data_IF_303550540903
#
_entry.id   IF_303550540903
#
_cell.length_a   1.000
_cell.length_b   1.000
_cell.length_c   1.000
_cell.angle_alpha   90.00
_cell.angle_beta   90.00
_cell.angle_gamma   90.00
#
_symmetry.space_group_name_H-M   'P 1'
#
loop_
_entity.id
_entity.type
_entity.pdbx_description
1 polymer ?
#
# COMPACT_ATOMS: atom_id res chain seq x y z
N UNK A 1 47.05 29.09 9.57
CA UNK A 1 47.16 27.79 8.21
C UNK A 1 46.62 26.57 9.30
N UNK A 2 45.68 25.87 9.33
CA UNK A 2 45.11 25.15 9.48
C UNK A 2 44.29 24.33 9.14
N UNK A 3 44.63 23.52 8.24
CA UNK A 3 43.35 22.64 7.36
C UNK A 3 42.10 22.06 7.79
N UNK A 4 41.17 21.89 8.34
CA UNK A 4 40.00 21.17 8.93
C UNK A 4 39.65 20.20 7.42
N UNK A 5 40.09 19.11 7.66
CA UNK A 5 39.44 18.29 6.98
C UNK A 5 37.99 17.47 7.16
N UNK A 6 37.38 17.60 6.81
CA UNK A 6 36.05 17.09 7.03
C UNK A 6 36.01 15.43 6.80
N UNK A 7 36.24 14.88 8.39
CA UNK A 7 36.03 13.50 7.90
C UNK A 7 34.31 13.18 7.76
N UNK A 8 34.25 12.42 6.41
CA UNK A 8 32.72 11.89 5.93
C UNK A 8 32.69 11.04 7.08
N UNK A 9 31.85 10.99 8.06
CA UNK A 9 31.05 9.92 8.60
C UNK A 9 30.51 8.45 8.10
N UNK A 10 30.91 7.67 7.24
CA UNK A 10 30.69 6.39 6.72
C UNK A 10 30.00 5.47 7.65
N UNK A 11 29.40 5.70 8.49
CA UNK A 11 29.15 4.57 9.32
C UNK A 11 27.37 4.59 9.83
N UNK A 12 26.61 5.17 9.12
CA UNK A 12 24.40 5.57 9.48
C UNK A 12 24.46 4.86 8.63
N UNK A 13 24.11 3.35 8.43
CA UNK A 13 22.96 2.67 8.17
C UNK A 13 22.97 1.75 8.54
N UNK A 14 23.24 0.63 9.30
CA UNK A 14 22.88 -0.80 9.32
C UNK A 14 22.25 -0.87 10.87
N UNK A 15 21.79 0.45 11.79
CA UNK A 15 21.32 -0.29 13.11
C UNK A 15 20.13 -0.41 13.60
N UNK A 16 19.14 0.01 12.80
CA UNK A 16 17.77 0.03 12.48
C UNK A 16 16.65 -0.93 12.10
N UNK A 17 17.38 -1.64 11.32
CA UNK A 17 16.69 -3.11 10.34
C UNK A 17 16.21 -4.08 11.21
N UNK A 18 17.40 -4.38 12.37
CA UNK A 18 16.91 -5.63 13.25
C UNK A 18 15.54 -5.21 14.56
N UNK A 19 15.30 -4.20 14.39
CA UNK A 19 13.91 -4.10 15.60
C UNK A 19 12.62 -3.60 14.88
N UNK A 20 12.77 -3.95 13.70
CA UNK A 20 11.57 -3.87 12.83
C UNK A 20 10.47 -5.05 12.18
N UNK A 21 9.96 -5.77 12.47
CA UNK A 21 8.97 -6.94 12.31
C UNK A 21 9.25 -7.20 10.56
N UNK A 22 10.14 -8.01 9.92
CA UNK A 22 10.22 -8.57 8.72
C UNK A 22 8.80 -8.56 7.60
N UNK A 23 8.38 -7.96 6.64
CA UNK A 23 7.60 -7.65 5.66
C UNK A 23 6.98 -8.91 5.58
N UNK A 24 7.17 -10.00 5.38
CA UNK A 24 6.55 -10.85 5.59
C UNK A 24 5.58 -11.64 7.07
N UNK A 25 5.86 -10.98 7.84
CA UNK A 25 5.45 -11.16 8.97
C UNK A 25 4.44 -9.75 9.41
N UNK A 26 4.72 -8.39 8.79
CA UNK A 26 4.08 -7.46 8.65
C UNK A 26 1.98 -7.58 9.22
N UNK A 27 2.09 -8.42 8.82
CA UNK A 27 0.24 -9.22 8.85
C UNK A 27 0.00 -9.94 10.11
N UNK A 28 0.83 -10.16 11.24
CA UNK A 28 0.69 -10.44 12.40
C UNK A 28 0.37 -8.95 13.87
N UNK A 29 0.82 -7.92 13.16
CA UNK A 29 1.06 -6.56 13.79
C UNK A 29 -0.49 -5.79 13.71
N UNK A 30 -1.47 -6.20 14.82
CA UNK A 30 -2.75 -5.55 14.96
C UNK A 30 -2.86 -4.24 14.06
N UNK A 31 -1.61 -3.34 14.09
CA UNK A 31 -1.77 -2.41 13.12
C UNK A 31 -1.72 -2.11 12.05
N UNK A 32 -1.93 -2.94 11.05
CA UNK A 32 -1.49 -3.70 9.65
C UNK A 32 -2.80 -3.62 9.21
N UNK A 33 -3.57 -4.11 9.84
CA UNK A 33 -5.04 -4.70 9.20
C UNK A 33 -6.21 -3.60 9.76
N UNK A 34 -5.76 -3.14 10.80
CA UNK A 34 -6.93 -1.77 11.44
C UNK A 34 -7.02 -0.10 11.29
N UNK A 35 -8.26 0.29 11.31
CA UNK A 35 -7.97 1.75 11.06
C UNK A 35 -7.06 2.28 12.38
N UNK A 36 -5.67 2.94 12.20
CA UNK A 36 -5.13 3.35 13.37
C UNK A 36 -5.21 5.00 13.53
N UNK A 37 -5.87 4.72 14.64
CA UNK A 37 -6.17 5.88 15.18
C UNK A 37 -4.66 7.09 15.84
N UNK A 38 -4.71 8.28 14.79
CA UNK A 38 -3.09 8.79 14.87
C UNK A 38 -3.12 10.23 14.58
N UNK A 39 -2.42 10.81 14.95
CA UNK A 39 -2.34 12.24 14.57
C UNK A 39 -1.99 13.08 13.35
N UNK A 40 -2.38 13.85 13.17
CA UNK A 40 -2.40 13.67 10.94
C UNK A 40 -0.71 14.06 11.04
N UNK A 41 -0.52 15.23 12.11
CA UNK A 41 1.36 15.15 11.98
C UNK A 41 2.38 14.16 12.07
N UNK A 42 1.55 13.00 12.50
CA UNK A 42 2.31 12.19 12.98
C UNK A 42 2.34 11.03 11.48
N UNK A 43 1.14 10.72 10.94
CA UNK A 43 0.72 10.42 9.56
C UNK A 43 1.40 10.88 8.57
N UNK A 44 1.90 12.35 8.20
CA UNK A 44 2.73 12.87 7.73
C UNK A 44 4.06 12.63 7.67
N UNK A 45 4.45 12.60 9.05
CA UNK A 45 6.25 12.09 9.66
C UNK A 45 6.58 10.34 9.25
N UNK A 46 5.31 9.58 9.00
CA UNK A 46 5.97 8.20 8.77
C UNK A 46 6.69 8.03 7.73
N UNK A 47 7.99 6.76 8.19
CA UNK A 47 8.43 6.13 7.09
C UNK A 47 7.45 5.37 6.17
N UNK A 48 8.21 5.55 4.92
CA UNK A 48 7.35 5.03 4.04
C UNK A 48 8.32 3.56 4.50
N UNK A 49 7.76 2.26 3.59
CA UNK A 49 7.96 0.98 3.88
C UNK A 49 8.19 0.90 2.24
N UNK A 50 9.38 0.44 1.39
CA UNK A 50 9.82 0.92 0.32
C UNK A 50 9.76 -0.53 -0.37
N UNK A 51 9.09 -2.05 0.37
CA UNK A 51 8.84 -3.48 0.44
C UNK A 51 7.56 -3.27 -0.24
N UNK A 52 6.66 -2.88 0.74
CA UNK A 52 5.07 -2.83 0.74
C UNK A 52 5.21 -1.72 0.47
N UNK A 53 4.41 -1.49 -0.77
CA UNK A 53 3.64 -0.47 -1.54
C UNK A 53 2.70 -0.14 -0.43
N UNK A 54 2.19 1.54 -0.13
CA UNK A 54 1.09 1.88 0.59
C UNK A 54 1.40 1.65 2.05
N UNK A 55 2.54 0.74 2.55
CA UNK A 55 2.68 0.73 4.20
C UNK A 55 3.84 2.00 4.61
N UNK A 56 3.40 2.19 5.90
CA UNK A 56 4.44 2.61 6.61
C UNK A 56 4.94 2.46 7.78
N UNK A 57 5.82 2.90 8.54
CA UNK A 57 6.38 2.50 9.67
C UNK A 57 6.19 3.83 10.36
N UNK A 58 5.29 3.50 11.85
CA UNK A 58 5.40 4.40 12.86
C UNK A 58 6.23 3.47 13.76
N UNK A 59 7.59 3.86 14.10
CA UNK A 59 8.19 3.41 14.94
C UNK A 59 8.71 1.56 14.70
N UNK A 60 7.82 0.65 15.21
CA UNK A 60 8.28 -0.46 14.85
C UNK A 60 6.96 -1.13 13.85
N UNK A 61 5.40 -0.10 14.12
CA UNK A 61 4.29 -0.79 13.54
C UNK A 61 4.34 -0.63 12.26
N UNK A 62 3.61 -1.82 11.66
CA UNK A 62 3.35 -1.30 10.11
C UNK A 62 1.71 -0.56 10.06
N UNK A 63 1.82 0.36 9.93
CA UNK A 63 1.00 1.53 9.82
C UNK A 63 0.16 1.43 7.82
N UNK A 64 -0.80 0.85 7.58
CA UNK A 64 -1.28 1.00 6.27
C UNK A 64 -2.77 1.67 5.76
N UNK A 65 -3.60 1.98 7.01
CA UNK A 65 -4.88 2.65 7.59
C UNK A 65 -4.97 3.66 8.48
N UNK A 66 -5.78 5.01 8.94
CA UNK A 66 -5.89 5.60 9.47
C UNK A 66 -6.97 6.28 9.50
N UNK A 67 -7.22 6.49 11.07
CA UNK A 67 -8.70 7.00 11.36
C UNK A 67 -8.39 7.93 11.74
N UNK A 68 -8.92 9.32 11.47
CA UNK A 68 -8.72 10.87 11.84
C UNK A 68 -10.13 11.54 11.89
N UNK A 69 -10.13 12.59 13.21
CA UNK A 69 -11.01 13.06 13.22
C UNK A 69 -10.62 14.67 13.26
N UNK A 70 -11.00 15.44 12.41
CA UNK A 70 -10.69 16.88 12.42
C UNK A 70 -11.73 17.59 11.48
N UNK A 71 -11.40 19.48 11.73
CA UNK A 71 -12.03 20.24 10.95
C UNK A 71 -11.53 20.64 9.84
N UNK A 72 -12.77 20.50 8.37
CA UNK A 72 -12.43 20.57 7.03
C UNK A 72 -11.98 22.38 7.42
N UNK A 73 -10.65 22.74 6.70
CA UNK A 73 -10.41 23.91 6.59
C UNK A 73 -10.27 24.47 4.88
N UNK A 74 -10.40 23.52 4.03
CA UNK A 74 -10.34 23.62 2.55
C UNK A 74 -11.12 22.92 2.22
N UNK A 75 -11.93 23.24 1.14
CA UNK A 75 -13.31 22.15 0.29
C UNK A 75 -12.40 23.07 -1.27
N UNK A 76 -12.86 21.59 -1.57
CA UNK A 76 -12.67 21.53 -3.47
C UNK A 76 -13.44 20.02 -3.94
N UNK A 77 -14.46 20.56 -4.76
CA UNK A 77 -15.06 19.27 -5.73
C UNK A 77 -14.84 19.56 -6.79
N UNK A 78 -14.44 18.19 -7.27
CA UNK A 78 -13.98 17.53 -8.54
C UNK A 78 -15.36 16.75 -9.05
N UNK A 79 -15.50 16.06 -10.26
CA UNK A 79 -16.51 15.45 -10.99
C UNK A 79 -16.58 14.00 -10.25
N UNK A 80 -15.73 13.82 -9.73
CA UNK A 80 -15.90 12.03 -9.10
C UNK A 80 -15.67 11.85 -7.53
N UNK A 81 -14.58 13.10 -6.72
CA UNK A 81 -14.32 13.44 -5.79
C UNK A 81 -14.40 14.02 -5.15
N UNK A 82 -14.67 14.48 -3.93
CA UNK A 82 -14.36 16.15 -2.74
C UNK A 82 -13.29 15.93 -2.03
N UNK A 83 -12.23 17.00 -2.35
CA UNK A 83 -10.77 16.84 -1.80
C UNK A 83 -11.37 17.56 -0.59
N UNK A 84 -10.81 17.47 0.33
CA UNK A 84 -10.51 17.98 1.57
C UNK A 84 -9.51 18.13 1.96
N UNK A 85 -9.06 19.22 2.50
CA UNK A 85 -8.36 19.76 3.66
C UNK A 85 -9.04 19.43 4.96
N UNK A 86 -8.26 18.63 6.14
CA UNK A 86 -8.40 18.38 7.46
C UNK A 86 -7.51 18.62 8.52
N UNK A 87 -8.03 19.04 9.13
CA UNK A 87 -7.49 19.52 10.37
C UNK A 87 -7.88 19.12 11.76
N UNK A 88 -6.30 18.21 12.29
CA UNK A 88 -6.68 18.08 13.99
C UNK A 88 -6.23 18.83 14.83
N UNK A 89 -5.34 20.04 14.14
CA UNK A 89 -5.05 20.87 15.28
C UNK A 89 -3.35 20.42 15.49
N UNK A 90 -3.14 19.76 15.21
CA UNK A 90 -1.61 18.94 15.05
C UNK A 90 -0.83 18.96 13.80
N UNK A 91 -1.82 19.10 12.61
CA UNK A 91 -1.29 19.20 11.19
C UNK A 91 -2.76 18.89 10.23
N UNK A 92 -2.46 19.17 9.32
CA UNK A 92 -3.52 19.11 7.80
C UNK A 92 -2.84 18.53 7.19
N UNK A 93 -3.86 17.28 6.59
CA UNK A 93 -3.77 16.36 5.79
C UNK A 93 -5.31 16.34 4.57
N UNK A 94 -4.67 16.04 3.36
CA UNK A 94 -5.34 15.99 2.27
C UNK A 94 -6.30 14.89 2.23
N UNK A 95 -7.34 15.05 2.24
CA UNK A 95 -8.61 14.00 2.55
C UNK A 95 -9.43 13.40 0.93
N UNK A 96 -9.14 12.68 -0.03
CA UNK A 96 -10.14 12.03 -0.67
C UNK A 96 -10.90 11.45 -0.40
N UNK A 97 -12.64 11.66 -0.68
CA UNK A 97 -13.54 11.35 -0.59
C UNK A 97 -14.12 10.88 -1.97
N UNK A 98 -14.97 9.79 -2.20
CA UNK A 98 -15.44 9.65 -3.67
C UNK A 98 -16.69 9.45 -3.29
N UNK A 99 -17.10 10.50 -4.58
CA UNK A 99 -18.81 10.35 -4.50
C UNK A 99 -19.60 8.76 -4.63
N UNK A 100 -20.66 8.85 -3.84
CA UNK A 100 -21.18 7.59 -3.92
C UNK A 100 -21.54 7.42 -5.34
N UNK A 101 -21.45 6.61 -6.32
CA UNK A 101 -22.33 6.44 -7.63
C UNK A 101 -23.93 6.16 -7.21
N UNK A 102 -24.76 6.60 -6.67
CA UNK A 102 -26.04 6.52 -6.53
C UNK A 102 -26.40 6.11 -8.08
N UNK A 103 -27.01 4.97 -8.59
CA UNK A 103 -27.75 4.55 -9.61
C UNK A 103 -28.76 6.08 -9.34
N UNK A 104 -28.72 6.56 -10.23
CA UNK A 104 -30.05 7.71 -10.59
C UNK A 104 -31.09 6.23 -10.43
N UNK A 105 -31.53 5.77 -9.02
CA UNK A 105 -32.96 5.50 -9.16
C UNK A 105 -33.70 6.13 -9.47
N UNK A 106 -35.06 6.15 -9.90
CA UNK A 106 -36.11 7.37 -10.03
C UNK A 106 -36.59 7.57 -9.06
N UNK A 107 -37.30 8.27 -7.90
CA UNK A 107 -37.79 8.56 -6.86
C UNK A 107 -39.03 7.51 -7.18
N UNK A 108 -39.57 6.93 -8.09
CA UNK A 108 -40.33 5.75 -8.14
C UNK A 108 -40.07 4.57 -7.91
N UNK A 109 -38.36 4.42 -8.11
CA UNK A 109 -37.78 3.13 -7.90
C UNK A 109 -37.74 2.98 -6.56
N UNK A 110 -37.32 4.17 -6.05
CA UNK A 110 -36.91 3.82 -4.61
C UNK A 110 -38.00 4.00 -3.56
N UNK A 111 -39.47 4.23 -4.16
CA UNK A 111 -40.96 4.40 -3.56
C UNK A 111 -41.15 3.04 -3.64
N UNK A 112 -41.00 2.36 -4.81
CA UNK A 112 -41.62 0.90 -5.16
C UNK A 112 -40.72 0.15 -4.02
N UNK A 113 -38.99 0.29 -3.70
CA UNK A 113 -38.40 -0.39 -2.80
C UNK A 113 -38.85 -0.17 -1.36
N UNK A 114 -39.41 0.88 -1.19
CA UNK A 114 -40.23 0.86 0.06
C UNK A 114 -41.19 0.56 0.43
N UNK A 115 -42.31 1.21 -0.82
CA UNK A 115 -43.92 0.24 -0.66
C UNK A 115 -44.09 -0.86 -1.13
N UNK A 116 -43.10 -1.73 -2.04
CA UNK A 116 -43.26 -3.09 -2.72
C UNK A 116 -42.77 -4.26 -0.88
N UNK A 117 -41.98 -3.22 -0.31
CA UNK A 117 -41.99 -4.27 0.56
C UNK A 117 -42.94 -4.63 2.28
N UNK A 118 -44.23 -4.70 1.65
CA UNK A 118 -44.97 -4.51 2.47
C UNK A 118 -45.07 -5.28 3.50
N UNK A 119 -44.10 -6.39 4.01
CA UNK A 119 -43.84 -7.20 4.93
C UNK A 119 -42.51 -6.33 5.50
N UNK A 120 -41.70 -5.76 5.29
CA UNK A 120 -40.57 -4.89 6.59
C UNK A 120 -41.38 -4.06 7.81
N UNK A 121 -40.78 -4.72 8.79
CA UNK A 121 -40.90 -3.84 9.81
C UNK A 121 -40.86 -3.01 9.63
N UNK A 122 -41.71 -1.70 10.63
CA UNK A 122 -41.38 -0.34 10.48
C UNK A 122 -40.34 0.51 10.84
N UNK A 123 -39.34 0.01 11.75
CA UNK A 123 -38.61 -0.17 12.30
C UNK A 123 -37.17 -0.34 10.91
N UNK A 124 -37.06 -0.80 10.31
CA UNK A 124 -36.58 -1.03 9.50
C UNK A 124 -36.72 -0.64 8.07
N UNK A 125 -37.86 -0.05 8.39
CA UNK A 125 -38.23 0.96 7.10
C UNK A 125 -37.27 2.55 7.23
N UNK A 126 -37.57 2.56 8.41
CA UNK A 126 -37.33 3.69 9.35
C UNK A 126 -35.57 3.89 9.25
N UNK A 127 -34.82 2.93 9.53
CA UNK A 127 -33.47 2.80 9.42
C UNK A 127 -32.84 2.50 8.00
N UNK A 128 -33.72 2.32 7.07
CA UNK A 128 -33.09 2.13 5.30
C UNK A 128 -33.39 3.16 4.98
N UNK A 129 -34.61 4.27 5.27
CA UNK A 129 -34.49 5.72 4.97
C UNK A 129 -33.18 6.74 5.54
N UNK A 130 -33.15 6.26 6.90
CA UNK A 130 -32.20 7.25 7.57
C UNK A 130 -30.56 7.19 7.00
N UNK A 131 -30.66 5.49 6.31
CA UNK A 131 -29.05 5.49 5.88
C UNK A 131 -29.35 6.27 4.50
N UNK A 132 -30.53 5.71 3.45
CA UNK A 132 -30.44 6.69 2.44
C UNK A 132 -30.33 7.75 2.44
N UNK A 133 -31.24 8.53 3.58
CA UNK A 133 -30.93 10.50 3.75
C UNK A 133 -29.38 10.68 4.12
N UNK A 134 -28.96 9.96 4.76
CA UNK A 134 -27.12 10.04 5.43
C UNK A 134 -26.07 9.64 3.87
N UNK A 135 -26.57 8.82 3.16
CA UNK A 135 -26.14 8.66 2.02
C UNK A 135 -26.22 10.12 0.87
N UNK A 136 -27.22 10.53 0.68
CA UNK A 136 -27.35 11.76 0.26
C UNK A 136 -27.13 12.86 0.30
N UNK A 137 -26.42 13.26 2.07
CA UNK A 137 -26.07 14.15 2.24
C UNK A 137 -24.46 13.83 2.02
N UNK A 138 -23.69 12.99 2.25
CA UNK A 138 -22.46 12.44 1.57
C UNK A 138 -22.44 13.08 0.19
N UNK A 139 -23.19 13.15 -0.53
CA UNK A 139 -23.22 13.79 -2.05
C UNK A 139 -23.19 15.00 -2.08
N UNK A 140 -23.74 15.90 -1.38
CA UNK A 140 -23.45 17.09 -0.88
C UNK A 140 -22.70 17.90 -0.65
N UNK A 141 -21.54 16.99 0.27
CA UNK A 141 -19.86 17.50 0.61
C UNK A 141 -19.84 17.73 1.95
N UNK A 142 -19.09 18.26 2.61
CA UNK A 142 -18.75 18.63 3.62
C UNK A 142 -18.68 20.16 3.38
N UNK A 143 -18.89 21.20 4.66
CA UNK A 143 -18.19 22.67 4.54
C UNK A 143 -17.10 22.90 5.14
N UNK A 144 -16.45 23.93 5.17
CA UNK A 144 -15.30 24.80 5.84
C UNK A 144 -16.31 24.83 7.80
N UNK A 145 -15.00 24.27 8.42
CA UNK A 145 -15.60 24.13 9.81
C UNK A 145 -16.69 23.01 10.25
N UNK A 146 -16.73 22.22 9.01
CA UNK A 146 -17.60 21.09 9.99
C UNK A 146 -16.51 19.84 10.04
N UNK A 147 -16.80 19.09 11.11
CA UNK A 147 -16.04 18.41 11.85
C UNK A 147 -16.13 16.99 11.43
N UNK A 148 -15.31 16.49 10.89
CA UNK A 148 -15.32 15.12 9.92
C UNK A 148 -14.39 13.76 10.34
N UNK A 149 -14.97 12.83 10.14
CA UNK A 149 -14.42 11.55 10.41
C UNK A 149 -14.18 11.10 9.53
N UNK A 150 -12.87 10.85 9.24
CA UNK A 150 -12.05 9.91 7.96
C UNK A 150 -11.46 8.64 8.54
N UNK A 151 -11.92 7.55 7.81
CA UNK A 151 -10.88 6.24 7.82
C UNK A 151 -10.90 5.88 6.17
N UNK A 152 -9.35 5.62 6.14
CA UNK A 152 -8.64 5.27 4.64
C UNK A 152 -7.74 4.77 4.54
N UNK A 153 -7.36 4.65 3.37
CA UNK A 153 -5.57 4.38 2.76
C UNK A 153 -4.67 5.31 2.96
N UNK A 154 -3.43 5.34 3.33
CA UNK A 154 -2.70 6.47 3.45
C UNK A 154 -1.91 6.39 1.78
N UNK A 155 -1.91 7.15 1.18
CA UNK A 155 -0.82 7.52 -0.12
C UNK A 155 -0.07 8.17 -0.61
N UNK A 156 0.46 8.75 -1.36
CA UNK A 156 0.93 9.79 -1.98
C UNK A 156 0.49 10.03 -3.55
N UNK A 157 0.68 11.44 -3.35
CA UNK A 157 -0.17 12.08 -4.50
C UNK A 157 0.38 13.58 -4.98
N UNK A 158 1.25 13.92 -6.10
CA UNK A 158 2.12 14.56 -6.45
C UNK A 158 2.83 15.39 -5.08
N UNK A 159 3.94 14.26 -4.59
CA UNK A 159 4.65 14.27 -3.56
C UNK A 159 4.24 14.87 -2.23
N UNK A 160 2.89 14.74 -1.66
CA UNK A 160 2.16 15.08 -0.62
C UNK A 160 1.54 14.07 -0.22
N UNK A 161 1.53 13.59 1.37
CA UNK A 161 0.65 12.40 1.49
C UNK A 161 -0.78 12.87 1.95
N UNK A 162 -1.64 12.04 1.60
CA UNK A 162 -3.31 12.01 1.21
C UNK A 162 -3.76 11.17 1.92
N UNK A 163 -4.74 11.09 2.51
CA UNK A 163 -5.57 9.88 2.84
C UNK A 163 -6.66 9.76 1.66
N UNK A 164 -6.84 8.52 1.05
CA UNK A 164 -8.19 8.01 0.62
C UNK A 164 -8.78 7.46 1.24
N UNK A 165 -10.09 8.32 1.33
CA UNK A 165 -11.20 7.66 2.45
C UNK A 165 -12.23 6.50 1.74
N UNK A 166 -12.03 5.42 2.62
CA UNK A 166 -13.33 4.11 2.27
C UNK A 166 -14.18 4.50 3.08
N UNK A 167 -14.03 5.25 4.25
CA UNK A 167 -15.41 5.45 5.36
C UNK A 167 -15.12 7.27 5.49
N UNK A 168 -16.29 8.26 4.95
CA UNK A 168 -15.97 9.55 5.71
C UNK A 168 -17.22 9.94 6.45
N UNK A 169 -17.65 10.74 7.21
CA UNK A 169 -19.12 11.13 8.03
C UNK A 169 -18.59 12.37 8.23
N UNK A 170 -19.80 13.47 8.70
CA UNK A 170 -19.59 14.43 9.59
C UNK A 170 -20.23 13.85 10.79
N UNK A 171 -19.34 14.68 11.93
CA UNK A 171 -19.70 14.77 13.69
C UNK A 171 -20.59 15.76 13.59
N UNK A 172 -21.67 15.56 13.82
CA UNK A 172 -22.48 16.28 14.32
C UNK A 172 -22.10 16.78 16.21
N UNK A 173 -21.59 15.42 16.87
CA UNK A 173 -21.47 16.25 18.21
C UNK A 173 -19.91 16.39 18.81
N UNK A 174 -19.87 17.89 18.95
CA UNK A 174 -18.37 18.43 18.97
C UNK A 174 -17.59 17.73 20.00
N UNK A 175 -17.94 17.32 21.49
CA UNK A 175 -17.39 16.24 22.18
C UNK A 175 -16.81 15.38 21.64
N UNK A 176 -16.87 14.62 20.82
CA UNK A 176 -16.47 13.53 20.17
C UNK A 176 -14.34 14.23 19.31
N UNK A 177 -14.61 15.33 18.97
CA UNK A 177 -13.20 15.45 19.04
C UNK A 177 -12.61 15.92 20.67
N UNK A 178 -12.91 16.02 21.73
CA UNK A 178 -12.31 16.01 22.86
C UNK A 178 -12.26 14.63 23.85
N UNK A 179 -13.05 13.32 23.17
CA UNK A 179 -13.11 12.19 22.97
C UNK A 179 -12.01 11.75 22.44
N UNK A 180 -11.43 12.18 21.32
CA UNK A 180 -10.58 11.68 20.37
C UNK A 180 -8.36 12.46 21.04
N UNK A 181 -9.22 13.63 21.31
CA UNK A 181 -8.22 14.30 21.71
C UNK A 181 -7.74 13.59 23.36
N UNK A 182 -8.39 13.11 24.04
CA UNK A 182 -8.22 12.25 25.65
C UNK A 182 -7.87 10.75 24.72
N UNK A 183 -8.08 10.05 24.08
CA UNK A 183 -8.15 8.62 23.36
C UNK A 183 -6.54 8.58 23.30
N UNK A 184 -6.44 9.82 22.07
CA UNK A 184 -4.96 9.27 21.71
C UNK A 184 -3.95 9.24 22.34
N UNK A 185 -3.32 10.01 23.19
CA UNK A 185 -2.21 10.01 24.15
C UNK A 185 -2.43 8.69 24.97
N UNK A 186 -3.76 7.98 25.28
CA UNK A 186 -3.63 6.71 25.94
C UNK A 186 -3.24 5.50 24.83
N UNK A 187 -3.51 5.37 23.98
CA UNK A 187 -3.32 4.66 22.68
C UNK A 187 -1.67 4.42 22.13
N UNK A 188 -1.30 6.02 22.21
CA UNK A 188 0.03 6.40 21.81
C UNK A 188 0.76 5.38 22.62
N UNK A 189 0.48 5.63 23.89
CA UNK A 189 1.48 5.37 25.38
C UNK A 189 1.41 3.21 25.48
N UNK A 190 0.14 3.12 25.03
CA UNK A 190 -0.16 1.58 25.75
C UNK A 190 -0.32 0.82 24.20
N UNK A 191 -0.33 1.62 23.33
CA UNK A 191 -0.36 0.79 21.82
C UNK A 191 0.83 0.71 21.08
N UNK A 192 1.12 1.78 20.90
CA UNK A 192 2.09 2.65 19.50
C UNK A 192 3.47 2.70 20.01
N UNK A 193 3.74 2.83 21.13
CA UNK A 193 5.04 3.03 21.72
C UNK A 193 5.41 1.83 23.20
N UNK A 194 5.17 0.74 22.18
CA UNK A 194 5.12 -0.70 22.99
C UNK A 194 5.38 -1.53 21.99
N UNK A 195 6.50 -2.22 22.06
CA UNK A 195 7.07 -3.26 21.49
C UNK A 195 5.76 -4.88 20.88
N UNK A 196 5.10 -4.62 20.26
CA UNK A 196 4.00 -5.62 20.48
C UNK A 196 4.18 -7.13 20.22
N UNK A 197 5.21 -7.73 19.95
CA UNK A 197 5.94 -8.82 20.10
C UNK A 197 7.31 -9.24 20.99
N UNK A 198 7.45 -9.89 22.01
CA UNK A 198 8.44 -10.27 22.76
C UNK A 198 9.45 -10.85 21.67
N UNK A 199 10.88 -10.08 21.98
CA UNK A 199 11.78 -10.27 21.12
C UNK A 199 11.67 -12.03 20.61
N UNK A 200 11.91 -13.05 22.14
CA UNK A 200 11.57 -14.33 21.86
C UNK A 200 10.82 -14.38 21.26
N UNK A 201 9.55 -14.03 21.05
CA UNK A 201 8.67 -14.39 20.19
C UNK A 201 8.55 -13.79 18.63
N UNK A 202 9.61 -12.74 18.60
CA UNK A 202 10.05 -12.44 17.50
C UNK A 202 11.22 -13.03 16.71
N UNK A 203 12.01 -13.49 17.41
CA UNK A 203 13.35 -14.36 16.97
C UNK A 203 12.63 -16.03 17.10
N UNK A 204 11.52 -16.35 17.30
CA UNK A 204 11.12 -17.67 17.04
C UNK A 204 10.27 -17.58 15.72
N UNK A 205 9.60 -16.44 15.71
CA UNK A 205 8.37 -16.34 14.46
C UNK A 205 9.26 -16.00 13.02
N UNK A 206 10.16 -15.34 13.18
CA UNK A 206 11.57 -14.96 12.45
C UNK A 206 12.13 -16.51 12.11
N UNK A 207 12.43 -17.35 12.75
CA UNK A 207 12.62 -18.67 13.15
C UNK A 207 12.03 -19.28 12.28
N UNK A 208 10.39 -19.09 12.65
CA UNK A 208 9.31 -20.10 12.09
C UNK A 208 8.90 -19.62 10.72
N UNK A 209 9.34 -18.08 10.31
CA UNK A 209 9.07 -18.03 9.17
C UNK A 209 9.89 -18.35 7.88
N UNK A 210 11.45 -18.32 8.48
CA UNK A 210 12.66 -19.50 7.82
C UNK A 210 12.08 -20.55 7.99
N UNK A 211 11.52 -20.85 8.88
CA UNK A 211 10.81 -23.08 8.71
C UNK A 211 10.37 -23.23 8.49
N UNK A 212 9.15 -22.49 7.93
CA UNK A 212 7.32 -22.43 7.58
C UNK A 212 8.11 -22.70 5.92
N UNK A 213 8.98 -21.96 5.47
CA UNK A 213 9.51 -22.15 4.25
C UNK A 213 10.55 -23.48 4.26
N UNK A 214 11.00 -23.98 5.67
CA UNK A 214 11.83 -24.77 5.72
C UNK A 214 11.13 -26.45 5.96
N UNK A 215 9.97 -26.65 6.17
CA UNK A 215 9.45 -27.77 6.28
C UNK A 215 9.29 -28.74 5.20
N UNK A 216 9.87 -27.90 4.15
CA UNK A 216 10.73 -28.82 2.79
C UNK A 216 11.75 -29.34 2.22
N UNK A 217 12.76 -28.41 3.51
CA UNK A 217 14.00 -27.90 2.49
C UNK A 217 15.02 -28.06 3.90
N UNK A 218 14.86 -28.87 5.08
CA UNK A 218 16.45 -28.76 6.13
C UNK A 218 17.68 -28.70 4.94
N UNK A 219 18.23 -27.62 5.18
CA UNK A 219 19.56 -27.11 4.23
C UNK A 219 19.51 -26.28 3.38
N UNK A 220 18.69 -25.32 2.88
CA UNK A 220 18.60 -24.90 1.69
C UNK A 220 18.76 -23.22 2.17
N UNK A 221 19.96 -22.27 1.62
CA UNK A 221 20.42 -21.27 1.82
C UNK A 221 19.86 -20.37 1.19
N UNK A 222 18.60 -20.73 0.05
CA UNK A 222 17.77 -20.00 -0.22
C UNK A 222 16.68 -19.18 0.46
N UNK A 223 16.13 -19.36 1.71
CA UNK A 223 15.80 -18.32 2.24
C UNK A 223 15.55 -16.96 2.73
N UNK A 224 17.43 -17.41 3.37
CA UNK A 224 18.18 -16.23 3.53
C UNK A 224 18.86 -15.45 2.69
N UNK A 225 19.11 -16.28 1.74
CA UNK A 225 19.50 -15.36 0.05
C UNK A 225 18.64 -14.31 -0.07
N UNK A 226 17.09 -15.04 -0.30
CA UNK A 226 16.17 -13.99 -1.15
C UNK A 226 15.79 -13.18 -0.03
N UNK A 227 16.23 -12.87 1.05
CA UNK A 227 15.85 -11.80 2.46
C UNK A 227 17.26 -10.70 1.91
N UNK A 228 18.34 -10.92 1.84
CA UNK A 228 19.41 -10.66 1.90
C UNK A 228 19.24 -9.75 0.68
N UNK A 229 18.60 -10.59 -0.87
CA UNK A 229 18.06 -9.77 -2.26
C UNK A 229 16.51 -8.79 -1.88
N UNK A 230 16.38 -8.76 -1.62
CA UNK A 230 14.93 -7.91 -0.77
C UNK A 230 15.72 -7.11 -0.24
N UNK A 231 16.54 -7.03 1.21
CA UNK A 231 17.19 -6.18 1.93
C UNK A 231 18.50 -5.17 0.34
N UNK A 232 18.87 -5.93 -0.13
CA UNK A 232 19.91 -5.42 -1.08
C UNK A 232 18.84 -4.42 -2.14
N UNK A 233 17.64 -5.13 -2.62
CA UNK A 233 16.31 -4.26 -3.57
C UNK A 233 15.99 -2.64 -3.03
N UNK A 234 15.84 -3.31 -1.42
CA UNK A 234 15.18 -1.98 -0.88
C UNK A 234 16.39 -0.90 -0.50
N UNK A 235 17.32 -1.18 -0.51
CA UNK A 235 18.22 0.24 0.45
C UNK A 235 19.20 0.97 -1.20
N UNK A 236 19.47 -0.26 -1.59
CA UNK A 236 20.33 0.26 -3.34
C UNK A 236 19.13 0.94 -4.31
N UNK A 237 17.55 0.39 -4.36
CA UNK A 237 16.75 0.77 -5.24
C UNK A 237 17.26 0.32 -7.07
N UNK A 238 17.97 -1.05 -6.95
CA UNK A 238 18.76 -0.61 -8.18
C UNK A 238 17.28 -0.66 -9.63
N UNK A 239 17.37 -0.22 -10.84
CA UNK A 239 16.50 -0.78 -12.12
C UNK A 239 16.79 -1.89 -12.50
N UNK A 240 18.08 -2.42 -12.46
CA UNK A 240 18.58 -3.64 -13.11
C UNK A 240 19.61 -4.26 -11.77
N UNK A 241 19.40 -5.75 -12.04
CA UNK A 241 20.25 -6.74 -11.43
C UNK A 241 20.79 -7.78 -12.13
N UNK A 242 21.59 -7.73 -12.36
CA UNK A 242 22.62 -8.79 -12.59
C UNK A 242 23.18 -9.76 -11.44
N UNK A 243 23.01 -11.01 -11.98
CA UNK A 243 23.39 -12.35 -10.73
C UNK A 243 24.77 -12.82 -10.40
N UNK A 244 25.90 -11.57 -11.86
CA UNK A 244 26.87 -12.22 -11.15
C UNK A 244 27.69 -11.05 -10.10
N UNK A 245 26.49 -10.26 -10.07
CA UNK A 245 27.16 -9.06 -9.05
C UNK A 245 27.07 -9.30 -7.63
N UNK A 246 25.22 -9.75 -7.35
CA UNK A 246 24.91 -10.20 -6.51
C UNK A 246 25.96 -11.43 -5.86
N UNK A 247 26.15 -12.48 -6.86
CA UNK A 247 26.95 -13.61 -6.44
C UNK A 247 28.37 -13.07 -5.64
N UNK A 248 28.20 -11.85 -5.95
CA UNK A 248 30.19 -11.02 -5.54
C UNK A 248 30.20 -10.11 -4.21
N UNK A 249 28.67 -9.89 -3.57
CA UNK A 249 28.73 -9.47 -2.53
C UNK A 249 29.09 -10.00 -1.42
N UNK A 250 29.45 -8.95 -0.47
CA UNK A 250 30.10 -9.37 0.79
C UNK A 250 29.15 -10.03 1.73
N UNK A 251 27.64 -9.58 2.17
CA UNK A 251 26.79 -10.36 2.26
C UNK A 251 26.59 -12.07 1.96
N UNK A 252 26.39 -12.11 1.00
CA UNK A 252 26.12 -13.20 -0.08
C UNK A 252 27.48 -14.11 -0.33
N UNK A 253 28.41 -13.66 -0.12
CA UNK A 253 29.62 -14.64 -0.08
C UNK A 253 30.00 -15.44 1.32
N UNK A 254 29.78 -14.04 2.38
CA UNK A 254 29.47 -15.06 3.21
C UNK A 254 28.59 -15.69 4.26
N UNK A 255 27.55 -15.77 3.77
CA UNK A 255 26.18 -16.51 3.54
C UNK A 255 26.90 -17.81 3.11
N UNK A 256 27.88 -18.13 2.08
CA UNK A 256 28.12 -19.38 1.18
C UNK A 256 29.75 -19.78 1.92
N UNK A 257 30.08 -18.92 2.66
CA UNK A 257 31.21 -19.35 3.58
C UNK A 257 30.53 -20.12 5.02
N UNK A 258 29.70 -19.89 5.42
CA UNK A 258 28.46 -20.37 6.82
C UNK A 258 27.71 -21.90 6.24
N UNK A 259 27.70 -22.42 5.31
CA UNK A 259 26.95 -23.64 4.37
C UNK A 259 27.86 -23.78 4.25
N UNK A 260 28.31 -25.46 4.71
CA UNK A 260 28.99 -26.88 4.79
C UNK A 260 29.01 -27.76 3.37
N UNK A 261 27.60 -27.35 2.90
CA UNK A 261 26.70 -27.93 1.92
C UNK A 261 27.30 -28.21 0.40
N UNK A 262 27.55 -28.92 -0.07
CA UNK A 262 28.21 -29.02 -1.80
C UNK A 262 27.39 -28.46 -2.44
N UNK A 263 26.48 -27.61 -2.47
CA UNK A 263 25.10 -27.04 -3.15
C UNK A 263 25.68 -26.58 -3.88
N UNK A 264 25.61 -26.67 -5.68
CA UNK A 264 25.96 -25.54 -6.55
C UNK A 264 25.51 -23.96 -6.09
N UNK A 265 26.44 -23.57 -5.74
CA UNK A 265 25.78 -21.92 -5.71
C UNK A 265 25.33 -21.24 -6.96
N UNK A 266 25.31 -21.52 -8.25
CA UNK A 266 24.65 -21.01 -9.43
C UNK A 266 23.13 -21.47 -9.63
N UNK A 267 23.64 -22.27 -8.87
CA UNK A 267 21.30 -23.34 -8.62
C UNK A 267 20.83 -22.32 -8.31
N UNK A 268 21.46 -22.21 -6.85
CA UNK A 268 20.48 -22.06 -5.79
C UNK A 268 20.09 -20.50 -5.85
N UNK A 269 20.97 -19.59 -6.26
CA UNK A 269 21.10 -17.98 -6.84
C UNK A 269 19.50 -18.29 -8.20
N UNK A 270 19.66 -19.00 -8.67
CA UNK A 270 18.62 -19.05 -9.85
C UNK A 270 17.17 -19.37 -9.31
N UNK A 271 17.26 -20.42 -8.47
CA UNK A 271 16.30 -20.85 -8.05
C UNK A 271 15.60 -19.56 -6.79
N UNK A 272 15.99 -18.82 -6.17
CA UNK A 272 15.45 -17.86 -5.53
C UNK A 272 15.63 -16.86 -6.90
N UNK A 273 16.21 -16.21 -7.98
CA UNK A 273 15.55 -15.24 -8.43
C UNK A 273 14.56 -15.75 -9.43
N UNK A 274 14.30 -17.37 -9.57
CA UNK A 274 12.99 -17.77 -10.29
C UNK A 274 11.83 -17.23 -8.90
N UNK A 275 12.23 -17.49 -8.00
CA UNK A 275 11.37 -17.37 -6.64
C UNK A 275 10.47 -15.69 -6.87
N UNK A 276 11.39 -14.91 -6.87
CA UNK A 276 11.58 -13.48 -6.81
C UNK A 276 10.77 -13.08 -8.15
N UNK A 277 10.88 -13.88 -9.19
CA UNK A 277 10.47 -13.27 -10.49
C UNK A 277 8.88 -14.04 -10.35
N UNK A 278 8.39 -14.95 -9.73
CA UNK A 278 7.12 -15.57 -9.91
C UNK A 278 6.54 -14.78 -8.65
N UNK A 279 7.04 -14.04 -7.67
CA UNK A 279 6.39 -13.16 -6.84
C UNK A 279 6.15 -11.60 -7.10
N UNK A 280 6.68 -11.54 -8.43
CA UNK A 280 6.61 -10.00 -9.27
C UNK A 280 8.06 -9.22 -8.86
N UNK A 281 8.48 -9.46 -7.83
CA UNK A 281 9.92 -8.03 -8.25
C UNK A 281 10.66 -8.03 -9.06
N UNK A 282 11.17 -9.32 -9.61
CA UNK A 282 11.61 -8.82 -11.12
C UNK A 282 11.32 -10.03 -11.93
N UNK A 283 12.14 -9.19 -12.97
CA UNK A 283 11.50 -9.88 -14.33
C UNK A 283 12.95 -9.99 -15.17
N UNK A 284 13.15 -11.34 -15.92
CA UNK A 284 14.43 -11.64 -16.34
C UNK A 284 14.24 -11.03 -17.71
N UNK A 285 15.32 -10.32 -17.97
CA UNK A 285 15.95 -9.30 -19.56
C UNK A 285 16.16 -9.73 -20.49
N UNK A 286 17.69 -10.75 -20.18
CA UNK A 286 18.51 -11.28 -20.77
C UNK A 286 19.06 -12.65 -19.96
N UNK A 287 18.32 -13.75 -21.09
CA UNK A 287 19.17 -14.87 -20.59
C UNK A 287 18.86 -15.68 -19.08
N UNK A 288 18.50 -14.88 -18.51
CA UNK A 288 18.55 -14.79 -16.93
C UNK A 288 19.82 -14.96 -16.37
N UNK A 289 20.42 -13.42 -16.87
CA UNK A 289 21.65 -12.68 -16.34
C UNK A 289 21.24 -11.75 -15.91
N UNK A 290 20.61 -10.81 -16.16
CA UNK A 290 19.99 -9.51 -15.85
C UNK A 290 18.35 -9.67 -15.58
N UNK A 291 18.26 -9.01 -14.86
CA UNK A 291 16.61 -8.51 -14.31
C UNK A 291 16.77 -7.33 -13.54
N UNK A 292 15.38 -7.15 -14.45
CA UNK A 292 14.76 -5.69 -13.79
C UNK A 292 13.85 -5.65 -13.15
N UNK A 293 14.25 -4.42 -12.33
CA UNK A 293 13.29 -4.28 -10.96
C UNK A 293 12.08 -4.19 -10.69
N UNK A 294 11.05 -4.73 -10.55
CA UNK A 294 9.61 -3.71 -10.59
C UNK A 294 9.74 -3.11 -9.23
N UNK A 295 9.80 -1.52 -9.33
CA UNK A 295 9.59 -0.97 -8.80
C UNK A 295 8.62 0.34 -8.96
N UNK A 296 8.21 1.38 -7.81
CA UNK A 296 7.35 2.33 -8.60
C UNK A 296 8.51 3.11 -9.10
N UNK A 297 8.11 3.84 -10.25
CA UNK A 297 8.58 4.26 -11.42
C UNK A 297 9.38 3.23 -12.84
N UNK A 298 9.18 2.04 -12.32
CA UNK A 298 10.09 1.47 -13.61
C UNK A 298 9.23 1.34 -15.04
N UNK A 299 10.13 1.03 -16.25
CA UNK A 299 9.77 1.41 -17.54
C UNK A 299 7.82 0.74 -17.89
N UNK A 300 8.09 -0.49 -17.19
CA UNK A 300 6.59 -0.82 -18.23
C UNK A 300 5.46 -0.40 -17.43
N UNK A 301 5.43 0.41 -16.25
CA UNK A 301 4.00 1.02 -15.57
C UNK A 301 4.10 2.06 -16.81
N UNK A 302 4.96 2.80 -17.59
CA UNK A 302 4.69 3.89 -18.13
C UNK A 302 4.01 2.77 -19.57
N UNK A 303 3.99 1.67 -19.91
CA UNK A 303 3.67 0.85 -20.82
C UNK A 303 2.17 0.91 -20.42
N UNK A 304 1.76 0.43 -19.34
CA UNK A 304 0.74 0.04 -18.36
C UNK A 304 -0.22 1.52 -18.94
N UNK A 305 0.35 2.65 -18.40
CA UNK A 305 -0.26 3.78 -18.60
C UNK A 305 -0.83 4.01 -19.87
N UNK A 306 0.25 4.17 -20.64
CA UNK A 306 -0.39 4.23 -22.43
C UNK A 306 -1.38 3.40 -22.41
N UNK A 307 -1.49 2.12 -21.89
CA UNK A 307 -2.65 1.33 -22.79
C UNK A 307 -3.82 1.72 -21.87
N UNK A 308 -3.55 2.20 -20.86
CA UNK A 308 -5.16 2.46 -20.43
C UNK A 308 -5.76 3.87 -20.22
N UNK A 309 -4.45 4.83 -20.48
CA UNK A 309 -5.03 5.93 -22.03
C UNK A 309 -5.37 5.64 -22.90
N UNK A 310 -5.24 4.56 -23.80
CA UNK A 310 -5.66 4.63 -25.08
C UNK A 310 -7.26 3.66 -25.24
N UNK A 311 -6.91 2.80 -24.03
CA UNK A 311 -8.38 1.77 -24.12
C UNK A 311 -9.43 2.27 -23.11
N UNK A 312 -9.24 2.67 -22.09
CA UNK A 312 -10.03 3.43 -21.07
C UNK A 312 -11.22 4.91 -21.95
N UNK A 313 -10.82 4.94 -22.78
CA UNK A 313 -12.06 5.92 -23.85
C UNK A 313 -12.75 5.35 -25.00
N UNK A 314 -11.89 3.69 -25.27
CA UNK A 314 -13.14 3.29 -25.62
C UNK A 314 -14.85 2.90 -25.05
N UNK A 315 -15.72 2.47 -25.71
CA UNK A 315 -17.09 2.43 -25.02
C UNK A 315 -17.03 1.29 -23.92
N UNK A 316 -16.45 -0.09 -24.53
CA UNK A 316 -16.49 -1.39 -23.95
C UNK A 316 -16.17 -0.98 -22.49
N UNK A 317 -14.64 -0.17 -22.69
CA UNK A 317 -13.61 -0.32 -21.21
C UNK A 317 -14.69 0.77 -20.16
N UNK A 318 -15.39 2.02 -21.05
CA UNK A 318 -15.31 3.66 -20.78
C UNK A 318 -16.15 3.42 -18.71
N UNK A 319 -17.08 2.57 -18.50
CA UNK A 319 -17.65 2.22 -17.46
C UNK A 319 -16.77 1.39 -16.10
N UNK A 320 -16.18 0.35 -16.23
CA UNK A 320 -15.77 -0.84 -15.57
C UNK A 320 -14.10 -0.49 -15.55
N UNK A 321 -13.59 -0.35 -16.86
CA UNK A 321 -12.23 -0.08 -17.16
C UNK A 321 -11.93 -0.76 -17.81
N UNK A 322 -10.44 -1.45 -17.67
CA UNK A 322 -9.44 -2.38 -18.69
C UNK A 322 -9.50 -3.57 -17.58
N UNK A 323 -9.92 -5.08 -17.85
CA UNK A 323 -9.44 -6.39 -17.27
C UNK A 323 -8.05 -6.18 -17.22
N UNK A 324 -7.70 -6.81 -16.01
CA UNK A 324 -5.80 -6.99 -15.95
C UNK A 324 -5.66 -7.60 -16.94
N UNK A 325 -6.38 -9.06 -17.22
CA UNK A 325 -6.07 -9.87 -18.42
C UNK A 325 -5.80 -9.49 -19.21
N UNK A 326 -6.45 -8.45 -20.06
CA UNK A 326 -6.05 -7.70 -21.37
C UNK A 326 -4.97 -6.68 -21.31
N UNK A 327 -4.83 -6.11 -20.07
CA UNK A 327 -3.59 -5.29 -19.83
C UNK A 327 -2.32 -6.09 -19.64
N UNK A 328 -2.20 -7.65 -19.59
CA UNK A 328 -1.26 -8.20 -19.58
C UNK A 328 -1.21 -8.71 -21.06
N UNK A 329 -1.94 -9.52 -21.57
CA UNK A 329 -1.88 -9.27 -23.23
C UNK A 329 -1.04 -8.22 -23.95
N UNK A 330 -1.55 -6.90 -23.34
CA UNK A 330 -1.26 -5.37 -24.05
C UNK A 330 -0.03 -5.66 -24.02
N UNK A 331 0.93 -6.18 -22.59
CA UNK A 331 1.99 -5.47 -22.13
C UNK A 331 2.92 -6.82 -23.11
N UNK A 332 2.38 -7.74 -22.99
CA UNK A 332 3.15 -9.24 -23.90
C UNK A 332 3.11 -8.83 -25.07
N UNK A 333 1.99 -8.44 -25.92
CA UNK A 333 2.63 -7.92 -27.06
C UNK A 333 4.19 -6.62 -27.59
N UNK A 334 4.56 -5.89 -26.81
CA UNK A 334 5.66 -5.30 -26.84
C UNK A 334 6.64 -6.42 -26.81
N UNK A 335 7.86 -6.51 -27.70
CA UNK A 335 8.91 -7.51 -27.86
C UNK A 335 9.65 -7.52 -26.21
N UNK A 336 9.78 -6.62 -25.71
CA UNK A 336 10.85 -6.59 -24.31
C UNK A 336 9.94 -7.42 -23.51
N UNK A 337 8.64 -7.49 -23.50
CA UNK A 337 7.56 -8.10 -22.26
C UNK A 337 6.63 -9.39 -22.57
N UNK A 338 7.63 -10.04 -24.08
CA UNK A 338 6.24 -10.82 -24.48
C UNK A 338 6.27 -12.46 -23.28
N UNK A 339 7.50 -12.56 -22.32
CA UNK A 339 7.15 -13.54 -21.86
C UNK A 339 7.06 -13.34 -19.79
N UNK A 340 6.13 -11.96 -19.99
CA UNK A 340 6.69 -11.54 -18.54
C UNK A 340 5.66 -11.99 -17.69
N UNK A 341 5.48 -12.77 -16.26
CA UNK A 341 4.76 -13.18 -15.33
C UNK A 341 3.32 -12.51 -15.31
N UNK A 342 2.43 -12.59 -15.16
CA UNK A 342 1.49 -11.92 -14.33
C UNK A 342 1.58 -11.20 -13.02
N UNK A 343 2.33 -11.52 -12.75
CA UNK A 343 2.51 -11.07 -10.83
C UNK A 343 3.58 -9.87 -11.36
N UNK A 344 3.93 -9.51 -11.72
CA UNK A 344 4.95 -8.54 -12.25
C UNK A 344 3.83 -7.22 -12.75
N UNK A 345 3.34 -7.69 -13.71
CA UNK A 345 2.28 -6.58 -14.56
C UNK A 345 0.75 -5.87 -12.83
N UNK A 346 0.56 -7.21 -12.05
CA UNK A 346 0.00 -7.31 -10.85
C UNK A 346 0.80 -6.20 -10.18
N UNK A 347 1.61 -6.31 -9.74
CA UNK A 347 2.57 -5.43 -8.87
C UNK A 347 3.05 -4.10 -9.39
N UNK A 348 3.09 -3.90 -11.08
CA UNK A 348 2.72 -2.12 -11.29
C UNK A 348 1.55 -2.02 -11.14
N UNK A 349 0.65 -2.53 -11.31
CA UNK A 349 -0.74 -2.17 -11.47
C UNK A 349 -1.02 -1.70 -9.58
N UNK A 350 -0.43 -2.39 -8.98
CA UNK A 350 -0.58 -1.86 -7.38
C UNK A 350 0.25 -1.16 -6.92
N UNK A 351 1.44 -0.80 -7.81
CA UNK A 351 1.87 0.31 -7.28
C UNK A 351 1.28 1.86 -8.18
N UNK A 352 0.90 1.37 -9.73
CA UNK A 352 -0.02 2.76 -10.10
C UNK A 352 -1.18 3.19 -9.21
N UNK A 353 -2.45 2.05 -8.77
CA UNK A 353 -3.16 2.33 -7.63
C UNK A 353 -2.88 3.00 -6.55
N UNK A 354 -1.31 2.61 -5.79
CA UNK A 354 -1.29 3.15 -4.86
C UNK A 354 -0.55 4.74 -4.90
N UNK A 355 -0.32 5.34 -6.05
CA UNK A 355 0.03 6.88 -6.39
C UNK A 355 -1.06 7.35 -6.88
N UNK A 356 -2.26 6.11 -6.99
CA UNK A 356 -3.64 6.97 -7.87
C UNK A 356 -3.47 7.41 -9.07
N UNK A 357 -2.82 6.98 -9.69
CA UNK A 357 -2.54 6.90 -10.67
C UNK A 357 -3.62 6.38 -11.96
N UNK A 358 -3.88 5.27 -10.83
CA UNK A 358 -4.85 3.85 -11.57
C UNK A 358 -5.78 3.85 -10.10
N UNK A 359 -7.29 3.87 -10.69
CA UNK A 359 -8.23 3.01 -9.74
C UNK A 359 -8.72 1.58 -10.34
N UNK A 360 -8.89 0.99 -9.04
CA UNK A 360 -9.42 -0.24 -9.39
C UNK A 360 -10.86 -0.67 -8.88
N UNK A 361 -11.90 -0.47 -10.17
CA UNK A 361 -13.25 -0.56 -10.05
C UNK A 361 -13.62 -2.10 -9.42
N UNK A 362 -13.22 -2.90 -9.47
CA UNK A 362 -13.26 -4.11 -9.19
C UNK A 362 -12.21 -4.88 -8.90
N UNK A 363 -12.95 -6.05 -8.58
CA UNK A 363 -11.39 -7.03 -8.14
C UNK A 363 -10.02 -7.17 -9.11
N UNK A 364 -10.47 -7.46 -10.44
CA UNK A 364 -9.65 -6.96 -11.48
C UNK A 364 -10.15 -6.27 -12.84
N UNK A 365 -10.54 -4.59 -12.28
CA UNK A 365 -10.50 -3.97 -13.60
C UNK A 365 -10.27 -2.57 -13.06
N UNK A 366 -9.40 -1.67 -13.51
CA UNK A 366 -8.66 -0.88 -13.60
C UNK A 366 -8.91 0.31 -14.57
N UNK A 367 -9.05 1.74 -14.10
CA UNK A 367 -9.31 2.74 -14.99
C UNK A 367 -8.45 4.04 -14.63
N UNK A 368 -8.13 4.91 -15.51
CA UNK A 368 -7.19 6.26 -15.15
C UNK A 368 -7.99 6.73 -14.17
N UNK A 369 -6.98 7.06 -13.02
CA UNK A 369 -7.05 8.38 -12.50
C UNK A 369 -7.27 10.15 -13.15
N UNK A 370 -8.34 10.05 -13.84
CA UNK A 370 -8.08 11.10 -14.50
C UNK A 370 -8.46 12.31 -13.74
N UNK A 371 -8.04 13.15 -13.09
CA UNK A 371 -8.46 14.11 -12.23
C UNK A 371 -8.92 15.50 -12.61
#
# INVERSE_FOLDING_TARGET
MSGNTLEVDGNKGFTNLNERIPSDLCGLDFSFHTFNKMYIQDIINLEACNIIPGMYWYKKHPIYKVDIIGVVVKRQENIKCFVYAVDDGTGVITCCCWKTRMKKQSPEETEHLIKGGSKLPKVLKEKVSAIMMSESKKNEGYYLGDLVHVRGKIRIFREEREVMASYHNKIEDPNMEIVRMAELPVLYRTLYDVDTLPKKVLEELSEMSLGNSIRGYQGEIAPELKRLLLIYMEEQQPDEINIKHISSLPQVTELWEKDSSSVDRETELHKVFSILEEEGWIFAKEKHIVYEVIKPGCPMENIIMDILKRDCVKEKYHDKGCHYIHIVEEVRSNQKYSAIPNSCVLACLNNLEYRSDVIRTTINHYILCTV
#
